data_IF_432312806930
#
_entry.id   IF_432312806930
#
_cell.length_a   1.000
_cell.length_b   1.000
_cell.length_c   1.000
_cell.angle_alpha   90.00
_cell.angle_beta   90.00
_cell.angle_gamma   90.00
#
_symmetry.space_group_name_H-M   'P 1'
#
loop_
_entity.id
_entity.type
_entity.pdbx_description
1 polymer ?
#
# COMPACT_ATOMS: atom_id res chain seq x y z
N UNK A 1 -30.56 -13.40 -5.05
CA UNK A 1 -30.23 -12.31 -4.19
C UNK A 1 -29.82 -13.05 -3.45
N UNK A 2 -28.00 -12.62 -2.97
CA UNK A 2 -27.55 -13.01 -2.14
C UNK A 2 -27.85 -12.46 -0.45
N UNK A 3 -27.47 -13.32 0.42
CA UNK A 3 -27.98 -12.19 1.68
C UNK A 3 -27.23 -11.36 2.43
N UNK A 4 -27.84 -10.43 2.69
CA UNK A 4 -27.43 -9.15 3.06
C UNK A 4 -26.55 -9.37 4.83
N UNK A 5 -25.18 -8.65 4.94
CA UNK A 5 -24.31 -9.18 5.87
C UNK A 5 -23.53 -7.72 6.34
N UNK A 6 -23.58 -7.50 7.56
CA UNK A 6 -22.67 -6.46 8.39
C UNK A 6 -21.69 -6.70 8.10
N UNK A 7 -20.60 -5.78 7.28
CA UNK A 7 -18.94 -6.43 7.50
C UNK A 7 -18.35 -5.33 8.06
N UNK A 8 -18.01 -5.45 8.98
CA UNK A 8 -17.11 -4.67 10.28
C UNK A 8 -15.30 -4.67 9.82
N UNK A 9 -14.97 -3.41 8.85
CA UNK A 9 -13.49 -3.47 8.91
C UNK A 9 -13.07 -2.62 9.85
N UNK A 10 -11.78 -2.64 10.59
CA UNK A 10 -10.67 -2.56 11.53
C UNK A 10 -9.64 -1.73 10.70
N UNK A 11 -9.31 -1.12 10.64
CA UNK A 11 -8.19 -0.74 9.60
C UNK A 11 -7.18 0.65 10.57
N UNK A 12 -5.62 0.11 10.97
CA UNK A 12 -5.07 1.07 11.25
C UNK A 12 -5.06 2.59 10.57
N UNK A 13 -4.54 3.48 11.15
CA UNK A 13 -4.60 4.70 10.14
C UNK A 13 -3.41 4.73 9.56
N UNK A 14 -2.77 4.52 8.62
CA UNK A 14 -1.83 4.48 7.56
C UNK A 14 -2.56 4.06 5.73
N UNK A 15 -1.63 5.05 5.06
CA UNK A 15 -2.27 4.95 3.88
C UNK A 15 -1.85 3.52 3.04
N UNK A 16 -1.15 2.96 3.21
CA UNK A 16 -0.77 1.32 3.16
C UNK A 16 -1.54 0.40 3.21
N UNK A 17 -2.58 0.57 4.54
CA UNK A 17 -3.03 -0.55 4.97
C UNK A 17 -4.49 -0.08 4.73
N UNK A 18 -5.14 1.48 4.81
CA UNK A 18 -6.14 1.61 4.42
C UNK A 18 -6.67 1.73 2.93
N UNK A 19 -6.35 1.93 1.77
CA UNK A 19 -7.08 1.81 0.76
C UNK A 19 -6.96 0.72 -0.05
N UNK A 20 -5.48 -0.48 0.52
CA UNK A 20 -5.87 -1.41 0.49
C UNK A 20 -7.39 -2.27 0.37
N UNK A 21 -7.34 -2.28 2.06
CA UNK A 21 -8.87 -2.54 2.40
C UNK A 21 -10.13 -1.97 2.21
N UNK A 22 -9.82 -1.02 2.38
CA UNK A 22 -11.01 0.05 2.23
C UNK A 22 -11.90 0.03 0.41
N UNK A 23 -10.94 -0.56 -0.08
CA UNK A 23 -11.19 -1.17 -1.82
C UNK A 23 -12.29 -2.53 -1.71
N UNK A 24 -11.78 -3.50 -0.79
CA UNK A 24 -12.80 -4.02 -0.59
C UNK A 24 -14.02 -3.96 0.18
N UNK A 25 -14.00 -3.07 1.45
CA UNK A 25 -15.21 -3.05 1.50
C UNK A 25 -16.02 -2.06 0.64
N UNK A 26 -15.56 -1.30 -0.09
CA UNK A 26 -16.43 -0.90 -1.17
C UNK A 26 -17.04 -2.13 -2.25
N UNK A 27 -16.53 -2.87 -2.58
CA UNK A 27 -16.81 -3.32 -3.48
C UNK A 27 -17.93 -4.39 -2.82
N UNK A 28 -17.92 -4.76 -1.70
CA UNK A 28 -18.69 -5.14 -0.61
C UNK A 28 -20.28 -4.50 -0.38
N UNK A 29 -19.90 -2.91 -0.11
CA UNK A 29 -21.07 -1.95 -0.47
C UNK A 29 -21.76 -2.18 -1.32
N UNK A 30 -21.11 -2.24 -2.59
CA UNK A 30 -21.81 -1.96 -3.92
C UNK A 30 -22.35 -3.75 -4.40
N UNK A 31 -21.84 -4.41 -3.64
CA UNK A 31 -22.90 -5.85 -3.66
C UNK A 31 -24.11 -5.49 -2.73
N UNK A 32 -24.23 -4.79 -2.25
CA UNK A 32 -25.24 -4.87 -1.00
C UNK A 32 -25.30 -5.20 0.08
N UNK A 33 -24.07 -5.80 0.34
CA UNK A 33 -23.45 -5.38 1.84
C UNK A 33 -23.48 -4.65 2.56
N UNK A 34 -23.75 -4.39 4.17
CA UNK A 34 -23.41 -3.32 4.57
C UNK A 34 -22.30 -3.31 5.06
N UNK A 35 -21.26 -2.28 5.13
CA UNK A 35 -20.44 -1.96 5.82
C UNK A 35 -19.94 -1.00 6.86
N UNK A 36 -19.27 -1.41 7.28
CA UNK A 36 -18.68 -0.25 8.54
C UNK A 36 -17.42 -0.32 8.37
N UNK A 37 -16.73 0.67 8.21
CA UNK A 37 -15.06 1.10 7.95
C UNK A 37 -14.48 1.52 8.93
N UNK A 38 -13.74 0.96 10.19
CA UNK A 38 -13.02 1.52 10.84
C UNK A 38 -11.87 2.39 11.22
N UNK A 39 -12.01 3.64 11.37
CA UNK A 39 -10.30 3.64 11.45
C UNK A 39 -9.70 4.97 12.22
N UNK A 40 -8.63 5.51 12.29
CA UNK A 40 -8.60 6.50 12.85
C UNK A 40 -7.88 8.31 12.62
N UNK A 41 -7.67 9.29 12.81
CA UNK A 41 -6.90 10.48 11.99
C UNK A 41 -5.72 10.11 11.43
N UNK A 42 -5.43 10.50 10.30
CA UNK A 42 -5.81 11.82 9.69
C UNK A 42 -6.96 11.17 8.56
N UNK A 43 -7.35 9.71 8.85
CA UNK A 43 -8.34 8.54 7.62
C UNK A 43 -9.66 8.92 7.78
N UNK A 44 -9.99 8.95 9.45
CA UNK A 44 -11.33 8.87 9.87
C UNK A 44 -12.67 9.16 8.94
N UNK A 45 -12.41 10.98 8.20
CA UNK A 45 -13.22 11.47 7.44
C UNK A 45 -12.73 11.23 6.01
N UNK A 46 -12.36 9.74 5.28
CA UNK A 46 -12.40 9.22 4.20
C UNK A 46 -13.41 9.13 3.43
N UNK A 47 -13.42 9.74 2.27
CA UNK A 47 -14.85 9.57 1.35
C UNK A 47 -14.56 8.24 0.81
N UNK A 48 -15.91 7.43 0.92
CA UNK A 48 -16.22 6.31 0.46
C UNK A 48 -17.39 5.79 -0.33
N UNK A 49 -17.02 5.08 -1.10
CA UNK A 49 -18.60 4.93 -2.42
C UNK A 49 -20.00 4.13 -1.14
N UNK A 50 -21.03 4.25 -2.10
CA UNK A 50 -22.14 3.99 -1.77
C UNK A 50 -22.17 2.33 -0.84
N UNK A 51 -22.65 2.24 0.67
CA UNK A 51 -22.98 0.73 1.35
C UNK A 51 -21.62 0.56 2.44
N UNK A 52 -20.58 2.24 2.35
CA UNK A 52 -19.77 1.81 3.69
C UNK A 52 -20.03 3.56 4.21
N UNK A 53 -20.04 2.72 5.37
CA UNK A 53 -19.91 4.08 6.63
C UNK A 53 -18.81 4.01 6.96
N UNK A 54 -18.00 4.99 6.97
CA UNK A 54 -17.00 5.52 7.76
C UNK A 54 -17.11 5.81 9.19
N UNK A 55 -16.31 5.31 9.92
CA UNK A 55 -16.10 5.93 11.49
C UNK A 55 -14.53 5.87 11.93
N UNK A 56 -14.90 6.92 13.04
CA UNK A 56 -13.49 7.41 13.87
C UNK A 56 -13.79 6.14 14.92
N UNK A 57 -12.60 5.73 15.44
CA UNK A 57 -12.46 4.83 16.68
C UNK A 57 -11.06 5.41 16.89
N UNK A 58 -10.93 5.73 18.77
CA UNK A 58 -10.00 6.80 19.36
C UNK A 58 -8.89 5.55 19.19
N UNK A 59 -8.37 5.74 20.49
CA UNK A 59 -6.57 4.93 20.60
C UNK A 59 -6.53 3.23 20.62
N UNK A 60 -8.11 3.24 20.72
CA UNK A 60 -8.68 1.35 20.80
C UNK A 60 -9.60 1.56 19.46
N UNK A 61 -9.19 0.46 19.08
CA UNK A 61 -10.65 0.19 17.90
C UNK A 61 -11.57 -0.56 18.76
N UNK A 62 -11.47 -1.19 19.78
CA UNK A 62 -12.20 -2.34 20.45
C UNK A 62 -13.33 -1.74 21.36
N UNK A 63 -12.51 0.03 21.33
CA UNK A 63 -13.86 1.16 21.78
C UNK A 63 -14.64 1.30 21.17
N UNK A 64 -15.21 0.73 19.86
CA UNK A 64 -15.97 1.24 18.57
C UNK A 64 -17.24 0.70 19.28
N UNK A 65 -17.37 -0.43 19.99
CA UNK A 65 -18.75 -1.32 20.10
C UNK A 65 -19.31 -0.24 21.17
N UNK A 66 -18.87 0.68 22.13
CA UNK A 66 -19.16 1.40 22.71
C UNK A 66 -20.33 3.38 21.96
N UNK A 67 -19.55 2.94 20.61
CA UNK A 67 -20.03 4.36 20.31
C UNK A 67 -21.47 4.40 19.72
N UNK A 68 -22.24 5.91 20.21
CA UNK A 68 -23.84 5.43 20.03
C UNK A 68 -24.20 5.64 18.89
N UNK A 69 -23.27 5.85 18.08
CA UNK A 69 -23.59 5.54 16.28
C UNK A 69 -23.56 4.42 15.91
N UNK A 70 -22.60 3.54 16.67
CA UNK A 70 -22.03 1.94 16.03
C UNK A 70 -23.33 1.12 16.79
N UNK A 71 -23.33 1.26 17.92
CA UNK A 71 -24.56 0.89 19.18
C UNK A 71 -25.77 0.94 18.79
N UNK A 72 -26.44 2.48 18.17
CA UNK A 72 -27.39 2.56 17.45
C UNK A 72 -27.66 1.41 16.33
N UNK A 73 -26.78 1.33 15.34
CA UNK A 73 -26.93 0.36 14.31
C UNK A 73 -26.96 -1.05 14.75
N UNK A 74 -26.15 -1.30 15.53
CA UNK A 74 -25.95 -2.98 15.87
C UNK A 74 -27.21 -3.46 16.62
N UNK A 75 -28.38 -2.40 16.96
CA UNK A 75 -29.70 -2.83 17.22
C UNK A 75 -30.48 -3.52 16.28
N UNK A 76 -30.15 -3.18 14.90
CA UNK A 76 -31.09 -3.44 13.30
C UNK A 76 -30.22 -4.26 12.88
N UNK A 77 -29.03 -3.90 12.49
CA UNK A 77 -27.95 -4.92 11.78
C UNK A 77 -26.81 -5.07 12.65
N UNK A 78 -26.55 -6.68 12.87
CA UNK A 78 -25.78 -7.09 13.63
C UNK A 78 -24.60 -7.33 12.98
N UNK A 79 -23.54 -7.51 13.68
CA UNK A 79 -22.35 -7.51 12.51
C UNK A 79 -22.14 -8.95 12.35
N UNK A 80 -21.79 -9.41 11.23
CA UNK A 80 -21.61 -11.09 11.06
C UNK A 80 -20.35 -11.22 10.75
N UNK A 81 -19.30 -10.45 10.29
CA UNK A 81 -17.65 -10.57 10.26
C UNK A 81 -17.02 -9.59 10.34
N UNK A 82 -16.08 -9.63 11.41
CA UNK A 82 -14.74 -8.57 11.81
C UNK A 82 -13.98 -9.13 10.51
N UNK A 83 -13.23 -8.09 9.73
CA UNK A 83 -11.95 -7.87 9.04
C UNK A 83 -11.54 -6.98 9.87
N UNK A 84 -9.80 -6.93 9.58
CA UNK A 84 -8.80 -6.48 10.38
C UNK A 84 -7.50 -6.80 9.44
N UNK A 85 -7.29 -5.59 9.58
CA UNK A 85 -5.75 -5.49 9.73
C UNK A 85 -4.53 -6.10 10.92
N UNK A 86 -3.57 -6.54 10.64
CA UNK A 86 -2.81 -6.90 11.83
C UNK A 86 -2.21 -6.13 13.10
N UNK A 87 -2.48 -5.13 12.65
CA UNK A 87 -2.50 -4.17 13.53
C UNK A 87 -3.27 -3.31 14.75
N UNK A 88 -4.61 -4.26 13.82
CA UNK A 88 -6.14 -3.91 15.02
C UNK A 88 -6.59 -5.50 15.14
N UNK A 89 -5.22 -6.12 15.10
CA UNK A 89 -5.73 -7.61 15.75
C UNK A 89 -6.63 -8.30 16.77
N UNK A 90 -5.84 -7.98 17.81
CA UNK A 90 -6.49 -7.58 19.12
C UNK A 90 -7.58 -7.60 19.25
N UNK A 91 -8.31 -6.20 19.08
CA UNK A 91 -9.57 -5.40 19.04
C UNK A 91 -10.58 -6.30 18.29
N UNK A 92 -10.05 -6.88 17.17
CA UNK A 92 -11.05 -7.82 15.99
C UNK A 92 -11.22 -8.84 16.57
N UNK A 93 -9.84 -9.93 17.53
CA UNK A 93 -10.23 -10.97 17.82
C UNK A 93 -11.00 -10.54 19.26
N UNK A 94 -11.20 -9.52 20.14
CA UNK A 94 -12.03 -9.32 21.25
C UNK A 94 -13.43 -8.83 20.99
N UNK A 95 -13.58 -8.39 19.74
CA UNK A 95 -15.10 -8.21 19.07
C UNK A 95 -15.61 -8.92 18.46
N UNK A 96 -14.87 -10.28 17.80
CA UNK A 96 -15.48 -11.49 17.45
C UNK A 96 -15.84 -12.23 18.54
N UNK A 97 -14.77 -12.31 19.40
CA UNK A 97 -15.40 -13.39 20.71
C UNK A 97 -16.82 -12.89 21.41
N UNK A 98 -16.81 -11.24 21.39
CA UNK A 98 -18.21 -11.19 22.31
C UNK A 98 -18.94 -10.96 21.63
N UNK A 99 -19.18 -10.77 19.81
CA UNK A 99 -20.28 -11.14 19.34
C UNK A 99 -20.48 -12.31 18.52
N UNK A 100 -19.39 -13.58 19.01
CA UNK A 100 -19.47 -14.30 18.43
C UNK A 100 -19.77 -14.99 16.38
N UNK A 101 -18.48 -13.92 16.00
CA UNK A 101 -18.81 -13.88 14.78
C UNK A 101 -17.37 -14.20 14.01
N UNK A 102 -16.90 -14.64 13.05
CA UNK A 102 -15.63 -14.91 12.36
C UNK A 102 -14.85 -13.75 12.45
N UNK A 103 -13.16 -13.68 12.55
CA UNK A 103 -12.08 -12.75 12.01
C UNK A 103 -11.33 -12.88 11.15
N UNK A 104 -11.93 -12.19 10.21
CA UNK A 104 -11.06 -12.17 8.86
C UNK A 104 -9.65 -11.04 8.95
N UNK A 105 -7.87 -11.47 8.82
CA UNK A 105 -6.65 -10.62 8.61
C UNK A 105 -7.07 -10.81 7.13
N UNK A 106 -7.20 -9.49 7.45
CA UNK A 106 -6.37 -8.59 5.62
C UNK A 106 -4.85 -8.38 5.75
N UNK A 107 -3.61 -9.36 5.62
CA UNK A 107 -2.44 -8.56 5.42
C UNK A 107 -2.78 -7.70 4.04
N UNK A 108 -1.80 -6.72 4.28
CA UNK A 108 -1.28 -5.84 3.02
C UNK A 108 -0.19 -6.16 3.09
N UNK A 109 0.89 -6.55 3.66
CA UNK A 109 1.69 -6.97 3.52
C UNK A 109 1.94 -8.66 3.09
N UNK A 110 3.33 -9.06 2.98
CA UNK A 110 3.52 -10.28 3.21
C UNK A 110 2.92 -11.06 4.10
N UNK A 111 2.02 -11.83 4.34
CA UNK A 111 1.99 -12.32 5.47
C UNK A 111 2.80 -12.93 6.46
N UNK A 112 2.78 -12.81 8.01
CA UNK A 112 3.68 -12.96 8.36
C UNK A 112 3.28 -13.65 9.92
N UNK A 113 4.12 -14.91 10.40
CA UNK A 113 3.93 -15.11 11.85
C UNK A 113 4.84 -16.85 12.15
N UNK A 114 4.70 -17.21 13.28
CA UNK A 114 5.69 -18.56 13.48
C UNK A 114 5.46 -19.39 12.70
N UNK A 115 3.62 -19.85 12.11
CA UNK A 115 3.44 -20.76 11.20
C UNK A 115 3.49 -20.07 9.95
N UNK A 116 4.35 -19.12 9.29
CA UNK A 116 4.26 -18.94 8.08
C UNK A 116 5.61 -18.94 7.27
N UNK A 117 6.24 -19.69 6.91
CA UNK A 117 7.14 -19.87 6.25
C UNK A 117 6.72 -20.14 4.44
N UNK A 118 7.12 -19.10 3.91
CA UNK A 118 6.91 -18.93 2.49
C UNK A 118 6.98 -19.80 1.22
N UNK A 119 5.78 -20.63 1.06
CA UNK A 119 6.23 -22.22 0.27
C UNK A 119 6.33 -21.72 -1.63
N UNK A 120 6.91 -22.46 -1.90
CA UNK A 120 7.51 -22.15 -3.47
C UNK A 120 6.10 -22.26 -4.33
N UNK A 121 5.53 -22.69 -3.50
CA UNK A 121 3.93 -22.92 -4.79
C UNK A 121 2.24 -21.98 -4.14
N UNK A 122 2.18 -21.74 -5.61
CA UNK A 122 0.75 -20.65 -5.26
C UNK A 122 -0.91 -21.54 -5.05
N UNK A 123 -0.76 -22.34 -4.38
CA UNK A 123 -1.58 -23.28 -3.14
C UNK A 123 -1.72 -23.18 -2.10
N UNK A 124 -3.03 -21.81 -1.06
CA UNK A 124 -2.85 -22.37 0.16
C UNK A 124 -4.30 -23.22 0.44
N UNK A 125 -4.77 -23.34 1.36
CA UNK A 125 -5.55 -24.58 1.97
C UNK A 125 -6.71 -23.16 2.11
N UNK A 126 -8.01 -23.31 2.69
CA UNK A 126 -9.40 -22.65 3.05
C UNK A 126 -9.09 -21.72 4.01
N UNK A 127 -7.91 -21.60 4.64
CA UNK A 127 -7.78 -20.25 4.93
C UNK A 127 -6.88 -19.11 4.70
N UNK A 128 -6.40 -18.90 3.78
CA UNK A 128 -6.00 -18.08 2.85
C UNK A 128 -6.15 -17.76 1.34
N UNK A 129 -6.72 -16.77 1.02
CA UNK A 129 -7.33 -15.81 0.08
C UNK A 129 -6.48 -14.51 -0.64
N UNK A 130 -5.72 -15.03 -1.71
CA UNK A 130 -4.84 -13.44 -2.41
C UNK A 130 -5.68 -12.94 -3.07
N UNK A 131 -5.94 -11.34 -3.10
CA UNK A 131 -6.74 -10.84 -3.66
C UNK A 131 -5.51 -9.77 -4.06
N UNK A 132 -5.59 -9.31 -5.65
CA UNK A 132 -4.89 -8.31 -6.19
C UNK A 132 -4.93 -7.27 -5.61
N UNK A 133 -4.13 -6.10 -5.42
CA UNK A 133 -4.42 -5.21 -4.72
C UNK A 133 -5.38 -3.83 -5.76
N UNK A 134 -6.58 -3.87 -5.35
CA UNK A 134 -7.59 -3.28 -6.11
C UNK A 134 -7.23 -1.84 -6.22
N UNK A 135 -7.82 -1.31 -7.14
CA UNK A 135 -7.35 0.17 -7.71
C UNK A 135 -8.08 1.15 -7.34
N UNK A 136 -8.38 0.99 -6.32
CA UNK A 136 -8.89 2.17 -5.03
C UNK A 136 -7.57 3.24 -4.93
N UNK A 137 -8.00 4.42 -5.62
CA UNK A 137 -7.01 5.21 -5.65
C UNK A 137 -6.50 5.20 -7.21
N UNK A 138 -7.08 4.41 -7.95
CA UNK A 138 -6.60 4.57 -9.88
C UNK A 138 -7.20 6.26 -9.86
N UNK A 139 -5.84 6.38 -9.80
CA UNK A 139 -5.40 7.16 -11.58
C UNK A 139 -6.71 8.38 -11.83
N UNK A 140 -6.38 9.52 -10.76
CA UNK A 140 -7.22 10.80 -11.18
C UNK A 140 -6.10 11.89 -11.22
N UNK A 141 -6.25 12.12 -13.12
CA UNK A 141 -5.03 13.16 -13.19
C UNK A 141 -4.11 12.29 -13.69
N UNK A 142 -3.61 13.22 -14.96
CA UNK A 142 -2.91 12.20 -15.94
C UNK A 142 -1.95 13.62 -15.69
N UNK A 143 -0.36 12.61 -14.94
CA UNK A 143 0.89 13.76 -15.29
C UNK A 143 1.46 12.82 -16.83
N UNK A 144 2.02 13.74 -17.03
CA UNK A 144 3.54 13.10 -18.35
C UNK A 144 4.31 14.29 -18.34
N UNK A 145 5.47 13.56 -18.67
CA UNK A 145 6.68 14.40 -18.47
C UNK A 145 6.36 15.52 -19.09
N UNK A 146 7.39 17.12 -18.72
CA UNK A 146 7.09 18.00 -19.87
C UNK A 146 8.59 18.13 -20.96
N UNK A 147 9.53 17.03 -20.48
CA UNK A 147 10.33 17.03 -21.60
C UNK A 147 10.45 15.37 -21.57
N UNK A 148 11.47 15.30 -22.52
CA UNK A 148 12.26 13.84 -23.23
C UNK A 148 12.79 12.76 -22.19
N UNK A 149 13.20 13.48 -20.98
CA UNK A 149 14.39 12.61 -20.26
C UNK A 149 13.81 11.37 -19.61
N UNK A 150 14.82 10.05 -19.28
CA UNK A 150 14.38 9.34 -18.56
C UNK A 150 13.28 9.77 -17.05
N UNK A 151 12.15 8.93 -16.86
CA UNK A 151 11.33 9.53 -15.41
C UNK A 151 12.05 7.83 -14.61
N UNK A 152 12.32 8.41 -13.56
CA UNK A 152 12.73 8.40 -12.39
C UNK A 152 11.57 8.44 -11.41
N UNK A 153 10.74 7.66 -11.13
CA UNK A 153 9.73 7.33 -9.88
C UNK A 153 9.97 7.23 -8.54
N UNK A 154 10.23 7.61 -7.53
CA UNK A 154 10.54 7.66 -6.05
C UNK A 154 9.46 7.31 -5.12
N UNK A 155 8.88 5.61 -5.08
CA UNK A 155 8.01 5.80 -3.77
C UNK A 155 8.66 5.92 -2.27
N UNK A 156 7.82 6.84 -2.14
CA UNK A 156 8.03 6.76 -0.14
C UNK A 156 9.08 6.04 0.51
N UNK A 157 9.73 6.97 1.38
CA UNK A 157 10.97 6.12 2.11
C UNK A 157 12.22 5.86 1.80
N UNK A 158 12.13 5.43 0.75
CA UNK A 158 13.05 4.56 -0.24
C UNK A 158 14.74 4.89 0.25
N UNK A 159 15.05 6.59 0.03
CA UNK A 159 16.07 7.12 0.19
C UNK A 159 15.96 8.29 0.44
N UNK A 160 16.94 9.04 1.51
CA UNK A 160 17.06 10.72 1.55
C UNK A 160 17.10 11.05 0.73
N UNK A 161 16.58 12.59 0.38
CA UNK A 161 16.23 13.63 -0.81
C UNK A 161 17.75 13.91 -1.15
N UNK A 162 18.53 14.59 0.12
CA UNK A 162 19.99 15.11 -0.04
C UNK A 162 20.86 13.98 -0.94
N UNK A 163 20.42 12.55 -0.55
CA UNK A 163 21.42 11.54 -1.34
C UNK A 163 20.81 11.43 -3.06
N UNK A 164 19.31 11.52 -2.79
CA UNK A 164 18.80 11.42 -4.15
C UNK A 164 18.87 13.24 -5.12
N UNK A 165 19.31 13.47 -4.58
CA UNK A 165 19.87 14.94 -5.08
C UNK A 165 21.44 14.76 -5.31
N UNK A 166 21.61 14.32 -4.79
CA UNK A 166 22.96 13.90 -5.37
C UNK A 166 23.27 13.04 -6.61
N UNK A 167 22.70 12.02 -6.47
CA UNK A 167 22.77 11.25 -7.51
C UNK A 167 22.10 11.53 -8.50
N UNK A 168 21.82 12.55 -8.87
CA UNK A 168 20.91 13.22 -9.90
C UNK A 168 20.19 14.57 -10.16
N UNK A 169 21.00 15.14 -9.70
CA UNK A 169 20.96 16.61 -10.45
C UNK A 169 21.76 17.28 -11.49
N UNK A 170 22.58 15.69 -12.01
CA UNK A 170 22.51 15.78 -13.39
C UNK A 170 21.53 15.74 -14.41
N UNK A 171 21.37 16.37 -15.74
CA UNK A 171 20.49 16.23 -16.70
C UNK A 171 19.75 14.97 -17.49
N UNK A 172 20.19 13.83 -17.00
CA UNK A 172 19.05 12.57 -17.72
C UNK A 172 18.12 12.49 -16.96
N UNK A 173 17.78 12.73 -15.87
CA UNK A 173 16.46 12.09 -15.69
C UNK A 173 15.74 13.03 -14.79
N UNK A 174 14.14 13.10 -14.92
CA UNK A 174 13.12 13.35 -14.40
C UNK A 174 13.12 13.10 -13.29
N UNK A 175 13.13 13.61 -12.07
CA UNK A 175 12.77 12.51 -10.76
C UNK A 175 11.53 13.13 -10.01
N UNK A 176 10.75 12.15 -9.63
CA UNK A 176 9.43 12.54 -9.65
C UNK A 176 9.43 11.84 -8.12
N UNK A 177 9.52 12.26 -7.15
CA UNK A 177 8.91 11.97 -5.59
C UNK A 177 7.67 11.73 -5.42
N UNK A 178 6.84 10.36 -4.82
CA UNK A 178 5.59 10.68 -4.60
C UNK A 178 5.24 10.26 -2.73
N UNK A 179 5.75 12.17 -2.76
CA UNK A 179 5.59 12.74 -1.19
C UNK A 179 5.08 14.17 -1.35
N UNK A 180 3.45 14.25 -0.98
CA UNK A 180 2.93 15.53 -1.03
C UNK A 180 3.15 16.74 -0.43
N UNK A 181 4.11 15.99 0.64
CA UNK A 181 4.58 17.63 1.65
C UNK A 181 5.78 17.55 1.43
N UNK A 182 6.77 17.73 0.58
CA UNK A 182 7.64 18.21 -0.29
C UNK A 182 7.83 19.25 -0.81
N UNK A 183 8.13 20.60 -0.37
CA UNK A 183 7.71 21.72 -1.09
C UNK A 183 8.38 22.07 -2.34
N UNK A 184 7.80 22.30 -3.57
CA UNK A 184 8.78 22.47 -5.05
C UNK A 184 9.77 23.40 -4.82
N UNK A 185 9.78 24.43 -4.09
CA UNK A 185 11.01 25.65 -3.74
C UNK A 185 12.50 24.58 -3.39
N UNK A 186 11.88 23.85 -2.72
CA UNK A 186 13.29 22.73 -1.99
C UNK A 186 13.94 22.01 -3.16
N UNK A 187 12.70 21.50 -4.04
CA UNK A 187 13.67 20.71 -5.14
C UNK A 187 14.94 21.25 -6.47
N UNK A 188 15.65 20.34 -6.62
CA UNK A 188 16.47 20.68 -7.95
C UNK A 188 15.29 21.04 -8.85
N UNK A 189 16.09 21.10 -10.14
CA UNK A 189 15.29 22.13 -11.30
C UNK A 189 14.33 20.68 -11.90
N UNK A 190 14.71 20.02 -11.76
CA UNK A 190 14.54 18.03 -12.71
C UNK A 190 13.78 16.97 -11.94
N UNK A 191 13.68 17.37 -10.43
CA UNK A 191 12.62 17.06 -9.71
C UNK A 191 11.33 17.72 -9.83
N UNK A 192 10.11 17.09 -9.32
CA UNK A 192 8.78 17.45 -9.17
C UNK A 192 8.17 16.47 -7.88
N UNK A 193 7.12 16.62 -6.90
CA UNK A 193 7.01 16.25 -5.70
C UNK A 193 5.49 16.27 -6.54
N UNK A 194 4.86 14.70 -6.46
CA UNK A 194 2.94 14.96 -6.46
C UNK A 194 2.78 14.01 -5.26
N UNK A 195 1.70 13.95 -4.87
CA UNK A 195 1.05 13.32 -4.02
C UNK A 195 1.03 11.97 -4.14
N UNK A 196 1.39 10.99 -3.33
CA UNK A 196 1.82 9.43 -3.19
C UNK A 196 0.65 8.46 -4.13
N UNK A 197 0.87 8.74 -5.15
CA UNK A 197 -0.48 8.52 -6.17
C UNK A 197 0.74 7.83 -7.30
N UNK A 198 0.27 6.50 -7.92
CA UNK A 198 0.96 5.96 -9.08
C UNK A 198 0.29 6.28 -10.70
N UNK A 199 -0.11 7.40 -10.54
CA UNK A 199 -0.71 7.64 -12.43
C UNK A 199 0.42 8.14 -13.23
N UNK A 200 1.58 8.48 -12.49
CA UNK A 200 2.95 8.59 -12.71
C UNK A 200 3.43 7.16 -13.66
N UNK A 201 3.17 6.16 -13.13
CA UNK A 201 3.75 5.37 -13.71
C UNK A 201 3.82 4.49 -14.98
N UNK A 202 2.70 5.31 -15.97
CA UNK A 202 2.86 5.03 -17.20
C UNK A 202 3.39 5.69 -17.85
N UNK A 203 4.45 6.47 -17.44
CA UNK A 203 5.03 7.31 -18.04
C UNK A 203 6.64 6.88 -17.38
N UNK A 204 7.27 6.15 -16.14
CA UNK A 204 8.10 5.51 -15.52
C UNK A 204 8.97 4.64 -16.04
N UNK A 205 10.48 4.83 -16.34
CA UNK A 205 11.24 3.85 -16.84
C UNK A 205 11.85 3.33 -15.71
N UNK A 206 12.04 3.87 -14.51
CA UNK A 206 12.84 2.91 -13.07
C UNK A 206 11.72 3.32 -12.21
N UNK A 207 11.17 2.61 -11.14
CA UNK A 207 10.38 2.62 -10.08
C UNK A 207 11.57 2.40 -9.01
N UNK A 208 12.22 3.81 -8.01
CA UNK A 208 12.94 2.98 -7.00
C UNK A 208 11.70 3.21 -5.38
N UNK A 209 11.96 1.81 -4.66
CA UNK A 209 11.19 2.02 -3.22
C UNK A 209 12.13 1.61 -2.02
N UNK A 210 11.11 1.54 -1.20
CA UNK A 210 11.63 0.73 -0.07
C UNK A 210 11.34 -0.88 0.11
N UNK A 211 10.67 -1.33 -0.90
CA UNK A 211 9.68 -2.59 -0.82
C UNK A 211 8.79 -3.05 -0.05
N UNK A 212 7.81 -1.70 -0.04
CA UNK A 212 6.93 -1.93 0.61
C UNK A 212 5.45 -2.61 -0.69
N UNK A 213 4.75 -3.57 -0.59
CA UNK A 213 3.86 -4.12 -0.86
C UNK A 213 3.28 -2.89 -2.22
N UNK A 214 2.81 -2.07 -2.15
CA UNK A 214 1.98 -1.16 -3.06
C UNK A 214 2.86 -0.35 -4.40
N UNK A 215 4.34 -0.11 -3.87
CA UNK A 215 5.05 0.45 -4.44
C UNK A 215 5.88 -0.98 -5.67
N UNK A 216 5.98 -2.34 -5.23
CA UNK A 216 6.45 -3.42 -5.67
C UNK A 216 5.14 -3.49 -6.74
N UNK A 217 3.89 -3.60 -5.91
CA UNK A 217 2.67 -4.11 -6.53
C UNK A 217 2.23 -2.92 -8.33
N UNK A 218 2.61 -2.07 -7.56
CA UNK A 218 2.50 -0.94 -8.80
C UNK A 218 3.43 -1.10 -9.39
N UNK A 219 4.97 -0.77 -9.73
CA UNK A 219 5.79 -1.49 -10.65
C UNK A 219 5.69 -2.58 -11.62
N UNK A 220 4.75 -3.45 -11.03
CA UNK A 220 4.91 -5.02 -11.94
C UNK A 220 3.46 -4.60 -12.46
N UNK A 221 2.63 -3.83 -12.31
CA UNK A 221 1.87 -3.60 -12.87
C UNK A 221 1.78 -2.94 -13.91
N UNK A 222 2.52 -1.80 -14.33
CA UNK A 222 2.90 -0.81 -15.44
C UNK A 222 3.98 -1.57 -15.76
N UNK A 223 4.60 -2.79 -15.41
CA UNK A 223 5.98 -3.61 -16.07
C UNK A 223 6.84 -2.49 -15.77
N UNK A 224 6.86 -1.82 -14.96
CA UNK A 224 8.17 -0.93 -14.74
C UNK A 224 9.43 -1.54 -14.53
N UNK A 225 10.40 -1.26 -14.84
CA UNK A 225 11.61 -2.11 -13.71
C UNK A 225 12.00 -1.04 -12.95
N UNK A 226 12.37 -1.98 -11.77
CA UNK A 226 12.21 -2.01 -10.26
C UNK A 226 13.61 -1.91 -9.33
N UNK A 227 13.82 -0.70 -8.68
CA UNK A 227 15.13 -1.04 -7.57
C UNK A 227 14.19 -0.97 -6.52
N UNK A 228 14.96 -1.47 -5.22
CA UNK A 228 14.35 -2.08 -4.10
C UNK A 228 15.34 -1.56 -3.11
N UNK A 229 15.26 -0.50 -2.27
CA UNK A 229 16.62 0.08 -0.82
C UNK A 229 15.44 -0.24 0.13
N UNK A 230 15.47 -1.58 0.39
CA UNK A 230 14.86 -1.89 1.91
C UNK A 230 15.35 -1.38 3.24
N UNK A 231 14.53 -1.57 4.20
CA UNK A 231 15.07 -0.94 5.57
C UNK A 231 14.68 -1.75 6.40
N UNK A 232 13.36 -1.62 6.47
CA UNK A 232 12.91 -3.15 8.00
C UNK A 232 13.15 -4.45 7.66
N UNK A 233 13.05 -5.15 8.72
CA UNK A 233 12.76 -6.84 8.03
C UNK A 233 11.84 -7.41 7.17
N UNK A 234 10.84 -6.63 7.34
CA UNK A 234 9.92 -6.69 6.70
C UNK A 234 9.86 -6.70 4.78
N UNK A 235 10.37 -5.08 4.54
CA UNK A 235 11.01 -4.99 3.52
C UNK A 235 11.93 -5.59 2.87
N UNK A 236 13.10 -5.91 3.95
CA UNK A 236 14.02 -6.98 3.45
C UNK A 236 13.19 -8.77 2.87
N UNK A 237 12.64 -8.97 3.34
CA UNK A 237 11.54 -10.20 3.28
C UNK A 237 11.08 -10.18 1.66
N UNK A 238 10.53 -8.52 1.23
CA UNK A 238 9.93 -8.80 0.10
C UNK A 238 11.15 -8.03 -0.85
N UNK A 239 12.00 -7.59 -0.41
CA UNK A 239 12.84 -7.55 -1.36
C UNK A 239 13.66 -8.78 -2.01
N UNK A 240 14.09 -9.39 -0.68
CA UNK A 240 14.78 -10.96 -1.11
C UNK A 240 13.44 -11.80 -2.42
N UNK A 241 12.20 -12.10 -1.76
CA UNK A 241 11.29 -12.41 -3.05
C UNK A 241 11.45 -11.54 -4.11
N UNK A 242 11.23 -10.32 -4.17
CA UNK A 242 11.53 -9.48 -5.83
C UNK A 242 13.28 -9.68 -6.32
N UNK A 243 14.03 -10.19 -5.70
CA UNK A 243 15.31 -10.41 -6.25
C UNK A 243 15.50 -12.00 -6.70
N UNK A 244 14.84 -13.17 -5.64
CA UNK A 244 14.37 -14.50 -6.38
C UNK A 244 13.46 -14.61 -7.01
N UNK A 245 12.70 -13.67 -7.86
CA UNK A 245 11.93 -13.60 -8.99
C UNK A 245 12.53 -12.91 -10.22
N UNK A 246 13.80 -12.82 -9.84
CA UNK A 246 14.00 -11.41 -10.97
C UNK A 246 13.14 -10.09 -11.40
N UNK A 247 12.36 -9.98 -10.31
CA UNK A 247 12.23 -9.10 -10.73
C UNK A 247 11.68 -7.56 -10.69
N UNK A 248 13.43 -7.12 -9.69
CA UNK A 248 14.24 -6.15 -9.63
C UNK A 248 15.44 -6.59 -9.06
N UNK A 249 16.26 -5.05 -8.94
CA UNK A 249 17.54 -5.25 -8.28
C UNK A 249 17.22 -4.63 -7.04
N UNK A 250 17.71 -5.44 -6.16
CA UNK A 250 18.16 -4.94 -4.33
C UNK A 250 19.30 -3.73 -3.99
N UNK A 251 19.28 -2.74 -3.55
CA UNK A 251 20.33 -2.08 -2.86
C UNK A 251 20.17 -2.14 -1.84
N UNK A 252 21.92 -2.85 -0.99
CA UNK A 252 21.68 -2.91 0.27
C UNK A 252 22.08 -1.12 1.15
N UNK A 253 20.94 -0.87 2.04
CA UNK A 253 21.39 0.45 2.69
C UNK A 253 23.06 0.44 3.29
N UNK A 254 23.76 -0.20 2.66
CA UNK A 254 25.25 0.05 3.84
C UNK A 254 25.90 0.66 2.65
N UNK A 255 25.65 -0.45 1.63
CA UNK A 255 26.29 0.22 0.08
C UNK A 255 25.59 1.31 -0.44
N UNK A 256 24.66 2.21 0.20
CA UNK A 256 23.87 3.50 -0.86
C UNK A 256 24.65 4.56 -0.77
N UNK A 257 25.34 5.16 -1.86
CA UNK A 257 25.74 6.15 -2.10
C UNK A 257 25.05 6.64 -3.12
N UNK A 258 25.69 7.93 -3.77
CA UNK A 258 24.87 8.71 -4.91
C UNK A 258 25.51 8.07 -6.27
N UNK A 259 26.53 7.49 -6.39
CA UNK A 259 27.07 6.59 -7.45
C UNK A 259 26.60 5.53 -7.40
N UNK A 260 26.36 4.95 -6.19
CA UNK A 260 25.95 3.25 -6.40
C UNK A 260 24.64 3.09 -6.82
N UNK A 261 23.74 4.39 -6.29
CA UNK A 261 22.59 4.67 -6.29
C UNK A 261 21.98 5.15 -8.29
N UNK A 262 22.35 5.68 -8.47
CA UNK A 262 22.82 6.53 -10.03
C UNK A 262 23.20 5.22 -11.02
N UNK A 263 24.00 4.27 -11.03
CA UNK A 263 24.87 3.14 -11.55
C UNK A 263 23.49 1.67 -11.70
N UNK A 264 23.03 2.00 -10.30
CA UNK A 264 22.13 0.78 -10.52
C UNK A 264 20.40 1.39 -11.10
N UNK A 265 19.77 2.49 -10.84
CA UNK A 265 19.12 3.01 -11.36
C UNK A 265 19.25 2.74 -13.24
N UNK A 266 20.30 3.73 -13.84
CA UNK A 266 20.66 3.45 -15.40
C UNK A 266 21.12 2.00 -15.58
N UNK A 267 21.13 0.71 -15.03
CA UNK A 267 21.31 -0.03 -15.35
C UNK A 267 20.16 -0.89 -15.25
N UNK A 268 19.29 -0.92 -14.51
CA UNK A 268 17.90 -0.75 -14.19
C UNK A 268 16.84 -0.50 -15.67
N UNK A 269 17.43 0.61 -15.74
CA UNK A 269 16.75 1.49 -17.17
C UNK A 269 16.93 0.42 -18.59
N UNK A 270 17.75 -0.15 -18.64
CA UNK A 270 18.01 -0.53 -20.03
C UNK A 270 18.36 -2.06 -20.08
N UNK A 271 18.17 -3.10 -18.76
CA UNK A 271 18.34 -4.05 -18.45
C UNK A 271 16.64 -5.11 -19.19
N UNK A 272 16.67 -4.98 -20.30
CA UNK A 272 15.12 -5.40 -20.98
C UNK A 272 14.33 -6.55 -19.53
N UNK A 273 13.35 -6.49 -19.27
CA UNK A 273 12.87 -7.43 -17.89
C UNK A 273 12.84 -8.59 -18.70
N UNK A 274 13.13 -9.49 -17.99
CA UNK A 274 13.51 -10.29 -18.37
C UNK A 274 11.80 -11.74 -19.11
N UNK A 275 11.77 -11.69 -20.14
CA UNK A 275 10.48 -12.54 -20.28
C UNK A 275 10.53 -13.73 -19.71
#
# INVERSE_FOLDING_TARGET
>A
MGLTRHVLFLSRPDENHLYLTLAVAEELGLRGHMVTFATSDPFAEEDAESGVLMLRYGRDAAALRRLPAFTARLRTDPVDLVVCDPGTYDAAVELGQEWGVPVVVAHTNLATGETVDWPAERSFGADYLYVHPAGRGRVYGGWAPEDPRQVLVVALGSVPLDLLAAAFAERDWRVVLLAADVPADDLPANFAALPARYAVLDHADVVLTDGELPGIAAALRHATPLVVAPRTPAQHRHAARVESLGLGVVVRQADLDARTLRRTVARAAVDEPAR
#
